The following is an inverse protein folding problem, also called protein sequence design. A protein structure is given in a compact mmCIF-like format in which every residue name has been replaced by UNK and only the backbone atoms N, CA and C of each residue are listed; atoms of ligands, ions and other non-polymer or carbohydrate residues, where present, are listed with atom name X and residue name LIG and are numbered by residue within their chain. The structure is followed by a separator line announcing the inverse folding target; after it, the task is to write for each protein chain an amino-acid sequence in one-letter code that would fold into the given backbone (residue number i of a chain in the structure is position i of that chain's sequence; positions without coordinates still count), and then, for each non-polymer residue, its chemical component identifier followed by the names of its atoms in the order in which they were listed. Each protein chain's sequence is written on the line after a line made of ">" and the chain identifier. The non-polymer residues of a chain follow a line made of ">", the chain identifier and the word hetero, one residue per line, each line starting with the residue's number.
data_IF_172383813061
#
_entry.id   IF_172383813061
#
_cell.length_a   1.000
_cell.length_b   1.000
_cell.length_c   1.000
_cell.angle_alpha   90.00
_cell.angle_beta   90.00
_cell.angle_gamma   90.00
#
_symmetry.space_group_name_H-M   'P 1'
#
loop_
_entity.id
_entity.type
_entity.pdbx_description
1 polymer ?
#
# COMPACT_ATOMS: atom_id res chain seq x y z
N UNK A 1 16.47 -33.60 -17.96
CA UNK A 1 15.23 -32.73 -18.30
C UNK A 1 15.01 -32.09 -17.66
N UNK A 2 14.99 -30.96 -16.72
CA UNK A 2 14.25 -30.16 -15.46
C UNK A 2 13.23 -29.49 -16.03
N UNK A 3 12.34 -30.11 -15.86
CA UNK A 3 10.67 -29.62 -16.19
C UNK A 3 10.76 -28.24 -15.74
N UNK A 4 10.73 -27.23 -16.29
CA UNK A 4 10.32 -25.94 -15.98
C UNK A 4 9.45 -25.58 -15.67
N UNK A 5 8.27 -25.82 -14.29
CA UNK A 5 7.18 -25.40 -13.90
C UNK A 5 6.90 -24.39 -14.62
N UNK A 6 6.07 -24.07 -15.46
CA UNK A 6 5.73 -22.47 -15.67
C UNK A 6 4.95 -22.39 -14.95
N UNK A 7 4.81 -21.27 -14.50
CA UNK A 7 4.19 -20.39 -13.55
C UNK A 7 2.77 -19.53 -13.86
N UNK A 8 2.01 -19.83 -12.93
CA UNK A 8 0.75 -18.71 -13.56
C UNK A 8 1.13 -17.17 -14.36
N UNK A 9 0.99 -16.97 -15.30
CA UNK A 9 0.43 -15.79 -16.22
C UNK A 9 1.38 -14.54 -15.16
N UNK A 10 1.82 -13.83 -15.39
CA UNK A 10 2.65 -12.72 -14.48
C UNK A 10 1.57 -11.54 -14.23
N UNK A 11 0.08 -11.24 -15.31
CA UNK A 11 -0.71 -10.61 -14.98
C UNK A 11 -1.68 -11.29 -13.99
N UNK A 12 -1.86 -12.10 -13.69
CA UNK A 12 -2.43 -12.93 -12.80
C UNK A 12 -2.12 -13.56 -11.61
N UNK A 13 -0.46 -13.02 -11.51
CA UNK A 13 0.04 -12.90 -10.39
C UNK A 13 -0.05 -11.85 -9.62
N UNK A 14 0.06 -10.97 -10.14
CA UNK A 14 0.13 -9.43 -10.34
C UNK A 14 -1.81 -9.04 -9.95
N UNK A 15 -2.45 -9.70 -10.37
CA UNK A 15 -3.68 -8.98 -9.63
C UNK A 15 -4.15 -9.81 -8.79
N UNK A 16 -3.90 -10.51 -8.67
CA UNK A 16 -4.08 -11.80 -6.84
C UNK A 16 -3.22 -11.24 -5.90
N UNK A 17 -1.44 -10.76 -6.38
CA UNK A 17 -1.14 -9.58 -5.50
C UNK A 17 -1.80 -8.94 -4.76
N UNK A 18 -2.22 -7.82 -5.85
CA UNK A 18 -2.74 -6.73 -5.55
C UNK A 18 -4.24 -6.88 -4.76
N UNK A 19 -4.94 -7.48 -5.40
CA UNK A 19 -6.07 -8.56 -4.57
C UNK A 19 -5.94 -8.67 -2.96
N UNK A 20 -4.65 -9.26 -2.67
CA UNK A 20 -4.41 -9.69 -1.57
C UNK A 20 -3.71 -8.55 -0.27
N UNK A 21 -3.01 -7.57 -1.29
CA UNK A 21 -2.60 -6.58 -0.41
C UNK A 21 -3.73 -5.21 -0.27
N UNK A 22 -4.82 -4.95 -0.43
CA UNK A 22 -6.12 -4.41 -0.73
C UNK A 22 -6.88 -5.25 0.51
N UNK A 23 -7.00 -6.38 0.94
CA UNK A 23 -7.41 -7.31 1.89
C UNK A 23 -6.65 -7.33 3.06
N UNK A 24 -5.48 -7.36 2.66
CA UNK A 24 -4.78 -6.77 3.98
C UNK A 24 -4.96 -5.40 4.56
N UNK A 25 -4.52 -4.52 3.89
CA UNK A 25 -4.68 -2.81 4.06
C UNK A 25 -6.07 -2.99 4.98
N UNK A 26 -7.11 -3.53 4.25
CA UNK A 26 -8.95 -3.18 5.25
C UNK A 26 -8.28 -3.73 6.46
N UNK A 27 -7.69 -4.97 6.28
CA UNK A 27 -8.11 -5.72 7.45
C UNK A 27 -7.11 -5.56 8.64
N UNK A 28 -6.11 -4.43 8.31
CA UNK A 28 -5.33 -3.78 9.08
C UNK A 28 -5.77 -2.84 9.46
N UNK A 29 -6.41 -1.73 8.41
CA UNK A 29 -7.10 -0.53 8.84
C UNK A 29 -8.60 -0.70 10.04
N UNK A 30 -8.99 -1.99 9.92
CA UNK A 30 -10.48 -2.67 10.61
C UNK A 30 -9.78 -2.44 12.17
N UNK A 31 -8.77 -3.48 12.19
CA UNK A 31 -8.44 -3.94 13.13
C UNK A 31 -7.39 -2.51 13.75
N UNK A 32 -6.76 -1.60 13.54
CA UNK A 32 -6.76 -0.54 14.06
C UNK A 32 -7.76 0.59 14.33
N UNK A 33 -8.78 0.77 13.62
CA UNK A 33 -9.72 1.48 14.21
C UNK A 33 -10.58 0.54 15.52
N UNK A 34 -10.60 -0.20 15.37
CA UNK A 34 -11.25 -1.11 16.48
C UNK A 34 -10.28 -1.17 17.97
N UNK A 35 -9.39 -1.34 17.46
CA UNK A 35 -7.95 -1.43 18.62
C UNK A 35 -7.74 0.55 19.35
N UNK A 36 -8.14 1.47 18.60
CA UNK A 36 -8.39 2.61 19.30
C UNK A 36 -9.54 3.46 19.47
N UNK A 37 -10.11 2.64 18.77
CA UNK A 37 -12.00 3.16 19.18
C UNK A 37 -12.19 4.18 17.97
N UNK A 38 -11.39 4.61 17.04
CA UNK A 38 -11.22 5.46 16.21
C UNK A 38 -12.71 5.42 15.27
N UNK A 39 -13.78 6.78 15.46
CA UNK A 39 -14.42 6.66 14.18
C UNK A 39 -14.18 6.57 13.20
N UNK A 40 -14.90 6.14 11.93
CA UNK A 40 -14.63 5.95 11.01
C UNK A 40 -14.47 7.39 10.03
N UNK A 41 -15.32 8.32 10.02
CA UNK A 41 -14.37 9.68 9.46
C UNK A 41 -13.08 10.44 9.87
N UNK A 42 -12.56 10.24 10.80
CA UNK A 42 -11.16 10.28 11.79
C UNK A 42 -10.13 9.62 11.09
N UNK A 43 -10.43 8.55 10.78
CA UNK A 43 -9.43 7.04 10.28
C UNK A 43 -9.64 7.56 8.40
N UNK A 44 -10.67 7.88 7.91
CA UNK A 44 -10.40 8.53 6.43
C UNK A 44 -9.54 9.92 6.28
N UNK A 45 -9.91 10.48 7.44
CA UNK A 45 -9.34 11.38 7.21
C UNK A 45 -7.92 11.42 7.29
N UNK A 46 -7.44 10.34 8.26
CA UNK A 46 -5.96 9.84 8.25
C UNK A 46 -5.57 9.10 7.03
N UNK A 47 -6.34 8.44 6.63
CA UNK A 47 -6.20 7.99 5.06
C UNK A 47 -5.63 8.84 4.27
N UNK A 48 -6.77 10.06 3.95
CA UNK A 48 -6.24 10.66 2.78
C UNK A 48 -5.07 11.59 3.14
N UNK A 49 -4.60 12.16 4.54
CA UNK A 49 -2.84 12.58 4.47
C UNK A 49 -1.68 11.73 3.83
N UNK A 50 -2.25 10.38 4.40
CA UNK A 50 -1.18 9.33 4.07
C UNK A 50 -1.14 9.53 2.55
N UNK A 51 -2.67 9.35 1.95
CA UNK A 51 -2.48 9.14 0.41
C UNK A 51 -1.65 10.47 -0.39
N UNK A 52 -1.93 11.71 0.28
CA UNK A 52 -1.23 13.18 -0.20
C UNK A 52 0.23 13.02 0.35
N UNK A 53 0.52 12.51 0.94
CA UNK A 53 2.23 12.16 1.05
C UNK A 53 2.98 11.15 0.41
N UNK A 54 2.23 10.19 -0.31
CA UNK A 54 2.22 9.27 -0.88
C UNK A 54 2.52 9.68 -2.17
N UNK A 55 1.50 10.27 -2.63
CA UNK A 55 1.76 10.89 -3.91
C UNK A 55 2.32 11.66 -4.64
N UNK A 56 2.64 13.11 -3.46
CA UNK A 56 3.58 13.59 -3.16
C UNK A 56 4.96 13.41 -3.79
N UNK A 57 5.36 12.07 -2.97
CA UNK A 57 6.34 11.57 -2.77
C UNK A 57 6.83 10.55 -4.52
N UNK A 58 5.77 10.04 -4.94
CA UNK A 58 5.72 9.60 -6.28
C UNK A 58 5.70 10.48 -7.34
N UNK A 59 5.10 12.16 -7.08
CA UNK A 59 5.02 12.72 -8.00
C UNK A 59 6.49 13.36 -8.40
N UNK A 60 7.20 13.31 -7.12
CA UNK A 60 8.84 13.76 -7.58
C UNK A 60 10.25 12.67 -7.84
N UNK A 61 9.04 11.40 -8.25
CA UNK A 61 10.48 10.39 -8.32
C UNK A 61 10.73 10.71 -9.86
N UNK A 62 12.46 10.71 -10.11
CA UNK A 62 13.02 10.46 -11.28
C UNK A 62 13.22 9.55 -11.55
N UNK A 63 13.30 8.58 -10.90
CA UNK A 63 13.62 6.88 -12.01
C UNK A 63 13.36 6.01 -11.09
N UNK A 64 13.37 4.43 -11.53
CA UNK A 64 12.87 3.94 -10.79
C UNK A 64 13.15 3.18 -9.35
N UNK A 65 14.41 3.52 -9.35
CA UNK A 65 14.57 3.34 -7.70
C UNK A 65 14.10 3.95 -6.61
N UNK A 66 13.42 5.30 -6.92
CA UNK A 66 12.90 6.14 -6.15
C UNK A 66 11.02 5.79 -5.75
N UNK A 67 10.62 5.10 -7.12
CA UNK A 67 9.45 4.42 -6.69
C UNK A 67 9.39 2.89 -5.31
N UNK A 68 10.10 2.71 -5.43
CA UNK A 68 10.48 1.55 -3.87
C UNK A 68 11.13 2.49 -2.70
N UNK A 69 11.22 3.62 -2.78
CA UNK A 69 12.17 4.43 -1.88
C UNK A 69 10.93 4.32 -0.79
N UNK A 70 10.92 4.15 1.16
CA UNK A 70 10.29 3.94 2.08
C UNK A 70 9.76 5.62 2.09
N UNK A 71 8.51 5.36 2.33
CA UNK A 71 7.81 6.78 2.62
C UNK A 71 8.18 7.89 3.33
N UNK A 72 9.03 8.79 3.34
CA UNK A 72 9.28 9.48 3.99
C UNK A 72 8.22 10.63 4.75
N UNK A 73 7.94 10.25 6.22
CA UNK A 73 7.17 10.71 7.20
C UNK A 73 8.07 11.96 7.80
N UNK A 74 7.14 13.47 7.54
CA UNK A 74 7.53 14.11 8.11
C UNK A 74 7.19 14.59 9.82
N UNK A 75 8.52 15.23 10.26
CA UNK A 75 8.68 15.20 11.94
C UNK A 75 7.17 15.84 12.63
N UNK A 76 6.67 16.71 11.96
CA UNK A 76 5.74 17.30 12.30
C UNK A 76 4.11 16.99 12.34
N UNK A 77 4.35 15.56 11.78
CA UNK A 77 3.27 14.56 11.43
C UNK A 77 2.09 14.30 12.68
#
# INVERSE_FOLDING_TARGET
>A
MEESAQGPPLETLLGNLDDDRMDILDTILRSAMNATEMPLVDALMQLRQWEHLARNQLASAKGAGQLFSPLEIPDDW
#
